data_IF_640071770359
#
_entry.id   IF_640071770359
#
_cell.length_a   1.000
_cell.length_b   1.000
_cell.length_c   1.000
_cell.angle_alpha   90.00
_cell.angle_beta   90.00
_cell.angle_gamma   90.00
#
_symmetry.space_group_name_H-M   'P 1'
#
loop_
_entity.id
_entity.type
_entity.pdbx_description
1 polymer ?
#
# COMPACT_ATOMS: atom_id res chain seq x y z
N UNK A 1 -42.31 13.97 9.47
CA UNK A 1 -42.18 12.17 9.71
C UNK A 1 -40.99 11.97 9.25
N UNK A 2 -39.57 12.20 8.82
CA UNK A 2 -38.42 12.06 8.67
C UNK A 2 -38.54 10.53 8.87
N UNK A 3 -38.53 9.51 7.91
CA UNK A 3 -37.99 8.40 8.19
C UNK A 3 -36.64 8.32 8.00
N UNK A 4 -35.56 8.18 8.83
CA UNK A 4 -34.55 8.01 9.19
C UNK A 4 -34.00 6.26 8.69
N UNK A 5 -34.10 5.62 7.64
CA UNK A 5 -33.71 4.60 7.07
C UNK A 5 -32.40 4.60 7.39
N UNK A 6 -31.94 3.36 8.50
CA UNK A 6 -31.32 3.05 8.82
C UNK A 6 -30.41 2.42 7.33
N UNK A 7 -29.23 3.21 7.08
CA UNK A 7 -28.23 2.32 6.01
C UNK A 7 -27.69 0.92 7.00
N UNK A 8 -28.31 -0.12 6.05
CA UNK A 8 -27.34 -1.43 6.57
C UNK A 8 -25.69 -1.34 6.87
N UNK A 9 -25.55 -1.58 7.90
CA UNK A 9 -24.09 -1.37 7.90
C UNK A 9 -23.38 -2.83 7.26
N UNK A 10 -23.77 -3.73 6.92
CA UNK A 10 -23.50 -5.08 6.61
C UNK A 10 -23.08 -5.03 5.27
N UNK A 11 -22.17 -5.49 4.39
CA UNK A 11 -22.63 -6.17 3.42
C UNK A 11 -22.87 -7.30 2.78
N UNK A 12 -23.54 -7.39 1.90
CA UNK A 12 -23.95 -8.29 1.16
C UNK A 12 -22.96 -9.36 0.51
N UNK A 13 -23.27 -11.06 1.24
CA UNK A 13 -22.85 -11.88 0.46
C UNK A 13 -22.21 -11.78 -0.62
N UNK A 14 -23.16 -11.41 -1.90
CA UNK A 14 -22.73 -11.21 -3.04
C UNK A 14 -21.41 -10.48 -3.86
N UNK A 15 -21.70 -9.36 -2.83
CA UNK A 15 -20.56 -8.17 -2.71
C UNK A 15 -19.03 -8.82 -2.38
N UNK A 16 -19.27 -9.62 -1.26
CA UNK A 16 -18.41 -9.93 -0.75
C UNK A 16 -17.23 -10.80 -2.09
N UNK A 17 -18.24 -11.86 -2.74
CA UNK A 17 -18.11 -13.06 -3.17
C UNK A 17 -17.85 -12.41 -4.37
N UNK A 18 -17.71 -11.00 -5.00
CA UNK A 18 -17.18 -10.23 -6.12
C UNK A 18 -15.92 -10.52 -6.00
N UNK A 19 -15.87 -9.34 -4.70
CA UNK A 19 -14.31 -8.98 -4.17
C UNK A 19 -13.37 -10.27 -4.16
N UNK A 20 -13.97 -11.15 -3.51
CA UNK A 20 -12.86 -12.40 -3.87
C UNK A 20 -12.54 -12.84 -4.69
N UNK A 21 -13.16 -12.45 -5.96
CA UNK A 21 -13.21 -13.26 -7.09
C UNK A 21 -13.87 -14.76 -7.09
N UNK A 22 -14.65 -15.25 -6.08
CA UNK A 22 -15.38 -16.23 -5.97
C UNK A 22 -16.52 -16.19 -6.53
N UNK A 23 -17.58 -15.21 -7.43
CA UNK A 23 -18.11 -15.09 -8.01
C UNK A 23 -18.17 -14.11 -9.02
N UNK A 24 -18.55 -14.02 -10.49
CA UNK A 24 -19.38 -12.70 -11.02
C UNK A 24 -20.15 -11.66 -11.01
N UNK A 25 -20.05 -10.54 -11.62
CA UNK A 25 -21.32 -10.00 -11.38
C UNK A 25 -22.22 -10.72 -11.77
N UNK A 26 -22.52 -11.50 -13.02
CA UNK A 26 -23.78 -12.02 -13.58
C UNK A 26 -24.11 -13.34 -13.02
N UNK A 27 -23.34 -14.09 -12.14
CA UNK A 27 -23.40 -14.88 -10.87
C UNK A 27 -24.28 -14.71 -9.62
N UNK A 28 -23.95 -13.37 -8.91
CA UNK A 28 -24.42 -12.65 -8.38
C UNK A 28 -26.16 -12.94 -8.86
N UNK A 29 -26.29 -11.68 -9.68
CA UNK A 29 -27.40 -11.33 -10.08
C UNK A 29 -28.25 -12.69 -10.92
N UNK A 30 -27.96 -13.75 -10.97
CA UNK A 30 -28.69 -14.87 -11.00
C UNK A 30 -29.23 -15.45 -9.61
N UNK A 31 -28.34 -15.67 -8.94
CA UNK A 31 -28.75 -16.10 -7.50
C UNK A 31 -29.83 -14.67 -6.87
N UNK A 32 -29.29 -13.57 -7.56
CA UNK A 32 -30.06 -12.68 -6.47
C UNK A 32 -31.85 -12.71 -7.24
N UNK A 33 -32.35 -13.03 -8.51
CA UNK A 33 -32.77 -13.87 -9.38
C UNK A 33 -33.94 -14.89 -8.81
N UNK A 34 -32.64 -16.06 -8.36
CA UNK A 34 -33.33 -17.28 -7.79
C UNK A 34 -34.20 -16.77 -6.48
N UNK A 35 -33.51 -15.84 -5.63
CA UNK A 35 -34.07 -15.69 -4.41
C UNK A 35 -34.78 -15.13 -4.70
N UNK A 36 -35.72 -14.51 -5.53
CA UNK A 36 -37.35 -14.00 -5.54
C UNK A 36 -37.83 -15.00 -6.01
N UNK A 37 -37.87 -16.25 -6.20
CA UNK A 37 -38.38 -17.61 -6.06
C UNK A 37 -38.55 -18.62 -5.27
N UNK A 38 -37.55 -18.30 -4.69
CA UNK A 38 -37.26 -19.46 -4.14
C UNK A 38 -36.68 -19.10 -2.39
N UNK A 39 -37.80 -19.67 -1.29
CA UNK A 39 -37.04 -18.39 0.04
C UNK A 39 -35.85 -19.12 0.96
N UNK A 40 -34.90 -19.16 -0.05
CA UNK A 40 -33.47 -19.48 0.62
C UNK A 40 -32.65 -18.54 0.56
N UNK A 41 -31.64 -18.69 1.63
CA UNK A 41 -30.45 -17.10 1.81
C UNK A 41 -29.60 -17.58 0.38
N UNK A 42 -28.72 -16.01 -0.04
CA UNK A 42 -28.19 -16.11 -0.74
C UNK A 42 -26.78 -17.22 -0.89
N UNK A 43 -26.44 -17.63 -0.04
CA UNK A 43 -25.49 -18.57 0.29
C UNK A 43 -25.54 -19.67 0.38
N UNK A 44 -26.77 -19.96 0.42
CA UNK A 44 -27.24 -21.55 0.32
C UNK A 44 -27.86 -22.05 -1.01
N UNK A 45 -28.49 -20.35 -1.77
CA UNK A 45 -28.39 -20.86 -3.38
C UNK A 45 -26.95 -21.09 -4.11
N UNK A 46 -25.92 -20.12 -3.60
CA UNK A 46 -24.95 -20.35 -4.18
C UNK A 46 -24.03 -21.42 -4.51
N UNK A 47 -24.35 -22.03 -3.17
CA UNK A 47 -23.51 -23.12 -2.75
C UNK A 47 -24.39 -24.25 -3.70
N UNK A 48 -26.09 -24.23 -3.63
CA UNK A 48 -26.78 -25.48 -4.50
C UNK A 48 -26.56 -25.62 -5.82
N UNK A 49 -26.58 -23.75 -6.38
CA UNK A 49 -26.28 -23.57 -7.76
C UNK A 49 -24.92 -23.90 -8.15
N UNK A 50 -23.95 -24.64 -7.04
CA UNK A 50 -21.81 -24.91 -7.41
C UNK A 50 -21.15 -23.14 -7.67
N UNK A 51 -21.81 -22.31 -7.70
CA UNK A 51 -20.64 -21.11 -7.21
C UNK A 51 -20.31 -21.05 -6.21
N UNK A 52 -20.30 -20.96 -4.62
CA UNK A 52 -19.63 -21.44 -3.75
C UNK A 52 -19.76 -22.66 -2.94
N UNK A 53 -18.42 -22.70 -2.33
CA UNK A 53 -18.55 -24.00 -1.10
C UNK A 53 -18.95 -23.56 -0.10
N UNK A 54 -19.06 -24.44 0.96
CA UNK A 54 -19.27 -24.46 2.52
C UNK A 54 -18.29 -23.32 3.21
N UNK A 55 -17.38 -23.66 2.89
CA UNK A 55 -15.51 -23.04 3.35
C UNK A 55 -15.90 -21.61 3.04
N UNK A 56 -15.74 -21.35 2.01
CA UNK A 56 -15.93 -19.91 1.09
C UNK A 56 -16.85 -19.13 1.66
N UNK A 57 -18.24 -19.70 2.01
CA UNK A 57 -19.48 -19.19 2.58
C UNK A 57 -18.69 -18.33 4.01
N UNK A 58 -18.32 -19.39 4.72
CA UNK A 58 -17.51 -19.20 6.04
C UNK A 58 -16.52 -18.32 6.24
N UNK A 59 -15.55 -18.17 5.20
CA UNK A 59 -14.55 -17.40 4.89
C UNK A 59 -15.09 -16.32 4.63
N UNK A 60 -15.90 -16.09 3.41
CA UNK A 60 -16.22 -14.60 3.21
C UNK A 60 -17.02 -13.59 4.38
N UNK A 61 -17.69 -14.23 5.21
CA UNK A 61 -18.52 -14.10 6.41
C UNK A 61 -17.32 -13.63 7.45
N UNK A 62 -16.19 -14.40 7.65
CA UNK A 62 -15.23 -14.37 8.63
C UNK A 62 -13.87 -13.12 8.51
N UNK A 63 -13.68 -12.80 7.35
CA UNK A 63 -12.88 -11.74 6.41
C UNK A 63 -13.19 -10.74 7.14
N UNK A 64 -12.61 -9.20 7.61
CA UNK A 64 -12.79 -7.80 7.72
C UNK A 64 -13.08 -7.31 6.39
N UNK A 65 -13.87 -6.50 6.55
CA UNK A 65 -14.52 -6.07 5.38
C UNK A 65 -14.07 -4.79 5.11
N UNK A 66 -13.15 -4.46 3.80
CA UNK A 66 -12.47 -2.76 3.48
C UNK A 66 -14.07 -1.99 3.51
N UNK A 67 -13.56 -1.10 3.79
CA UNK A 67 -14.40 0.18 3.75
C UNK A 67 -15.38 0.50 2.23
N UNK A 68 -14.56 0.44 1.78
CA UNK A 68 -14.97 1.34 -0.21
C UNK A 68 -15.84 0.07 -0.24
N UNK A 69 -16.04 -1.10 0.06
CA UNK A 69 -17.04 -2.35 -0.45
C UNK A 69 -18.76 -1.74 0.12
N UNK A 70 -18.41 -1.28 1.29
CA UNK A 70 -19.27 -0.19 1.96
C UNK A 70 -19.86 0.50 1.30
N UNK A 71 -18.92 1.67 0.62
CA UNK A 71 -19.84 2.51 -0.20
C UNK A 71 -20.10 1.88 -1.65
N UNK A 72 -19.47 0.87 -2.32
CA UNK A 72 -19.53 0.29 -3.52
C UNK A 72 -21.26 -0.51 -3.14
N UNK A 73 -21.20 -1.13 -2.01
CA UNK A 73 -22.64 -1.60 -1.72
C UNK A 73 -23.65 -0.20 -1.79
N UNK A 74 -23.48 0.68 -0.82
CA UNK A 74 -24.46 1.84 -0.99
C UNK A 74 -24.94 2.36 -2.26
N UNK A 75 -23.94 2.31 -3.12
CA UNK A 75 -24.44 2.59 -4.55
C UNK A 75 -24.88 1.93 -5.10
N UNK A 76 -24.69 0.80 -5.32
CA UNK A 76 -25.68 -0.67 -5.79
C UNK A 76 -27.36 -0.59 -5.34
N UNK A 77 -27.03 -0.35 -3.44
CA UNK A 77 -28.49 -0.25 -3.41
C UNK A 77 -29.46 0.79 -3.32
N UNK A 78 -28.57 2.22 -3.63
CA UNK A 78 -29.28 3.04 -4.57
C UNK A 78 -29.67 3.55 -5.67
N UNK A 79 -29.18 2.50 -5.99
CA UNK A 79 -29.61 2.03 -7.64
C UNK A 79 -28.74 2.77 -8.39
N UNK A 80 -27.57 3.41 -8.29
CA UNK A 80 -26.42 4.75 -8.60
C UNK A 80 -25.57 3.62 -9.29
N UNK A 81 -25.35 2.30 -9.15
CA UNK A 81 -24.78 1.47 -10.26
C UNK A 81 -25.06 -0.07 -9.86
N UNK A 82 -25.20 -0.98 -11.30
CA UNK A 82 -24.87 -2.21 -11.05
C UNK A 82 -23.64 -3.00 -10.74
N UNK A 83 -24.29 -4.07 -10.55
CA UNK A 83 -23.43 -5.61 -9.94
C UNK A 83 -22.04 -5.47 -10.82
N UNK A 84 -22.20 -5.30 -11.60
CA UNK A 84 -21.01 -5.50 -13.15
C UNK A 84 -20.04 -4.03 -13.19
N UNK A 85 -20.99 -2.93 -13.16
CA UNK A 85 -20.23 -1.59 -12.70
C UNK A 85 -19.44 -1.95 -11.41
N UNK A 86 -20.04 -2.68 -10.10
CA UNK A 86 -19.22 -2.58 -8.91
C UNK A 86 -18.05 -3.57 -9.02
N UNK A 87 -18.20 -4.92 -10.29
CA UNK A 87 -17.32 -5.62 -10.39
C UNK A 87 -15.90 -4.51 -11.13
N UNK A 88 -16.58 -4.00 -12.04
CA UNK A 88 -15.75 -3.02 -12.93
C UNK A 88 -14.83 -1.92 -11.51
N UNK A 89 -15.67 -1.63 -10.95
CA UNK A 89 -14.94 -0.66 -10.04
C UNK A 89 -14.41 -1.71 -9.16
N UNK A 90 -14.07 -2.72 -8.29
CA UNK A 90 -13.51 -3.72 -7.80
C UNK A 90 -12.08 -3.76 -8.58
N UNK A 91 -12.27 -4.34 -10.08
CA UNK A 91 -11.24 -4.86 -10.62
C UNK A 91 -10.46 -3.59 -10.86
N UNK A 92 -10.89 -2.59 -10.57
CA UNK A 92 -9.76 -1.06 -11.34
C UNK A 92 -9.08 -0.33 -10.06
N UNK A 93 -9.90 -0.54 -8.52
CA UNK A 93 -9.41 -0.69 -7.70
C UNK A 93 -8.65 -1.70 -7.14
N UNK A 94 -8.71 -2.58 -7.23
CA UNK A 94 -7.74 -3.63 -7.01
C UNK A 94 -6.34 -3.88 -7.91
N UNK A 95 -6.50 -3.19 -9.28
CA UNK A 95 -5.44 -3.14 -10.69
C UNK A 95 -4.72 -1.57 -9.87
N UNK A 96 -5.45 -0.22 -9.64
CA UNK A 96 -4.98 0.74 -8.87
C UNK A 96 -4.34 0.81 -7.51
N UNK A 97 -4.72 -0.08 -6.65
CA UNK A 97 -4.44 -0.52 -5.27
C UNK A 97 -4.21 -2.04 -4.88
N UNK A 98 -3.97 -2.70 -5.77
CA UNK A 98 -2.75 -4.56 -6.14
C UNK A 98 -1.49 -3.71 -5.69
N UNK A 99 -1.05 -2.99 -4.38
CA UNK A 99 0.07 -2.78 -4.14
C UNK A 99 0.39 -4.27 -3.26
N UNK A 100 -0.35 -5.23 -3.17
CA UNK A 100 -0.12 -6.40 -2.04
C UNK A 100 -0.21 -7.50 -3.37
N UNK A 101 -0.35 -7.87 -4.26
CA UNK A 101 -0.62 -9.19 -5.27
C UNK A 101 0.17 -8.40 -6.10
N UNK A 102 1.55 -7.70 -6.72
CA UNK A 102 2.64 -8.25 -7.52
C UNK A 102 3.04 -9.47 -7.12
N UNK A 103 2.54 -10.75 -7.46
CA UNK A 103 3.67 -11.92 -7.14
C UNK A 103 5.07 -11.63 -7.86
N UNK A 104 5.56 -11.16 -6.99
CA UNK A 104 7.33 -11.54 -7.02
C UNK A 104 7.31 -12.85 -7.01
N UNK A 105 8.00 -13.63 -7.92
CA UNK A 105 8.51 -15.16 -7.97
C UNK A 105 8.70 -15.32 -6.00
N UNK A 106 8.52 -16.58 -5.79
CA UNK A 106 8.59 -17.07 -4.21
C UNK A 106 10.35 -16.60 -4.03
N UNK A 107 10.95 -16.64 -5.29
CA UNK A 107 12.65 -16.72 -4.99
C UNK A 107 12.59 -14.89 -4.74
N UNK A 108 11.88 -13.76 -5.28
CA UNK A 108 12.10 -12.56 -5.18
C UNK A 108 11.17 -12.08 -3.95
N UNK A 109 10.44 -12.61 -3.26
CA UNK A 109 9.83 -12.79 -2.03
C UNK A 109 10.42 -12.99 -1.15
N UNK A 110 11.67 -14.08 -1.19
CA UNK A 110 12.34 -15.06 -0.25
C UNK A 110 13.50 -14.15 0.17
N UNK A 111 13.88 -13.16 -1.26
CA UNK A 111 15.08 -12.26 -1.36
C UNK A 111 14.85 -11.00 -0.49
N UNK A 112 13.51 -10.20 -0.66
CA UNK A 112 13.34 -9.15 0.05
C UNK A 112 13.08 -9.55 1.77
N UNK A 113 12.46 -10.88 1.88
CA UNK A 113 12.53 -11.46 3.52
C UNK A 113 13.63 -11.54 3.99
N UNK A 114 14.72 -12.22 2.97
CA UNK A 114 16.30 -12.33 3.75
C UNK A 114 16.96 -10.89 3.93
N UNK A 115 16.75 -10.35 2.71
CA UNK A 115 16.88 -8.74 2.95
C UNK A 115 16.62 -7.97 4.01
N UNK A 116 15.26 -7.83 4.42
CA UNK A 116 14.72 -7.24 5.50
C UNK A 116 15.50 -8.13 6.72
N UNK A 117 15.80 -9.46 7.02
CA UNK A 117 16.11 -10.06 7.92
C UNK A 117 17.67 -9.43 7.89
N UNK A 118 18.32 -9.77 7.06
CA UNK A 118 19.51 -9.45 7.05
C UNK A 118 19.91 -7.84 7.42
N UNK A 119 18.84 -6.61 7.43
CA UNK A 119 19.08 -5.58 7.43
C UNK A 119 19.41 -5.18 8.83
N UNK A 120 18.32 -6.38 9.60
CA UNK A 120 18.46 -6.14 11.46
C UNK A 120 18.68 -7.20 11.96
N UNK A 121 19.93 -7.80 11.26
CA UNK A 121 20.80 -8.22 12.52
C UNK A 121 22.00 -7.70 12.57
N UNK A 122 22.14 -6.25 12.10
CA UNK A 122 22.90 -5.07 12.38
C UNK A 122 22.11 -4.35 13.19
N UNK A 123 21.13 -4.31 13.50
CA UNK A 123 19.89 -3.48 14.32
C UNK A 123 20.39 -4.51 15.65
N UNK A 124 20.55 -4.04 16.73
CA UNK A 124 21.03 -4.40 17.58
C UNK A 124 19.55 -4.83 18.26
N UNK A 125 18.54 -4.97 17.55
CA UNK A 125 16.73 -4.93 17.96
C UNK A 125 16.54 -5.69 17.28
N UNK A 126 15.23 -6.56 17.14
CA UNK A 126 14.16 -7.01 16.33
C UNK A 126 13.26 -6.24 16.06
N UNK A 127 13.50 -6.27 14.14
CA UNK A 127 12.29 -5.31 13.84
C UNK A 127 11.06 -5.56 14.89
N UNK A 128 9.77 -4.42 14.93
CA UNK A 128 8.65 -4.35 14.63
C UNK A 128 7.90 -4.85 13.52
N UNK A 129 7.06 -5.62 13.51
CA UNK A 129 5.67 -5.80 12.72
C UNK A 129 5.89 -4.61 11.45
N UNK A 130 5.74 -3.59 12.51
CA UNK A 130 5.51 -2.19 11.42
C UNK A 130 6.37 -1.84 10.90
N UNK A 131 7.63 -2.14 11.37
CA UNK A 131 8.66 -1.85 10.28
C UNK A 131 9.01 -3.01 9.24
N UNK A 132 9.22 -4.06 9.33
CA UNK A 132 8.63 -5.36 8.36
C UNK A 132 7.79 -4.57 6.98
N UNK A 133 6.33 -4.08 7.66
CA UNK A 133 5.70 -3.66 6.36
C UNK A 133 6.32 -2.45 5.64
N UNK A 134 6.42 -1.42 6.58
CA UNK A 134 7.60 -0.14 5.91
C UNK A 134 8.54 -0.50 4.83
N UNK A 135 8.95 -1.35 5.33
CA UNK A 135 10.29 -1.44 4.41
C UNK A 135 9.82 -2.93 3.06
N UNK A 136 9.47 -3.32 3.16
CA UNK A 136 8.55 -4.34 2.59
C UNK A 136 8.01 -3.39 1.18
N UNK A 137 7.07 -2.69 1.67
CA UNK A 137 6.12 -1.44 0.60
C UNK A 137 7.29 -0.83 0.04
N UNK A 138 8.69 -0.24 0.98
CA UNK A 138 9.36 0.30 -0.01
C UNK A 138 9.88 -0.22 -1.34
N UNK A 139 10.20 -1.36 -0.65
CA UNK A 139 11.12 -2.06 -2.00
C UNK A 139 10.19 -2.52 -3.15
N UNK A 140 8.86 -3.03 -2.48
CA UNK A 140 7.91 -3.06 -3.58
C UNK A 140 7.12 -1.43 -4.81
N UNK A 141 7.45 -0.97 -3.72
CA UNK A 141 7.44 0.86 -4.45
C UNK A 141 8.41 0.96 -5.67
N UNK A 142 9.84 0.41 -4.86
CA UNK A 142 11.21 0.93 -6.35
C UNK A 142 10.80 0.15 -7.05
N UNK A 143 10.66 -1.49 -6.79
CA UNK A 143 10.71 -1.88 -7.76
C UNK A 143 9.19 -2.02 -8.66
N UNK A 144 7.92 -1.93 -8.26
CA UNK A 144 6.99 -0.65 -8.89
C UNK A 144 7.36 0.21 -10.19
N UNK A 145 7.87 1.47 -9.18
CA UNK A 145 8.05 2.45 -9.86
C UNK A 145 9.26 2.99 -10.40
N UNK A 146 10.36 2.38 -10.19
CA UNK A 146 11.92 2.52 -10.45
C UNK A 146 12.60 1.26 -11.52
N UNK A 147 12.48 0.36 -11.26
CA UNK A 147 12.57 -0.85 -11.76
C UNK A 147 13.20 -2.17 -10.71
N UNK A 148 13.64 -2.89 -11.48
CA UNK A 148 13.88 -4.17 -10.61
C UNK A 148 15.54 -4.79 -10.26
N UNK A 149 15.95 -3.69 -11.10
CA UNK A 149 17.58 -3.57 -11.35
C UNK A 149 18.15 -3.40 -10.32
N UNK A 150 17.91 -3.12 -9.00
CA UNK A 150 18.39 -2.23 -8.11
C UNK A 150 19.18 -3.58 -7.23
N UNK A 151 20.61 -3.17 -6.62
CA UNK A 151 21.17 -3.62 -5.50
C UNK A 151 21.06 -3.23 -4.13
N UNK A 152 20.41 -3.68 -2.87
CA UNK A 152 20.68 -3.22 -1.55
C UNK A 152 21.92 -2.74 -1.09
N UNK A 153 22.44 -1.80 -0.82
CA UNK A 153 23.68 -2.05 0.48
C UNK A 153 23.24 -2.55 2.34
N UNK A 154 24.20 -2.74 2.63
CA UNK A 154 23.98 -3.03 4.02
C UNK A 154 24.14 -2.02 4.82
N UNK A 155 22.72 -1.68 5.56
CA UNK A 155 22.20 -0.43 6.13
C UNK A 155 23.12 -0.48 7.59
N UNK A 156 23.45 0.93 7.88
CA UNK A 156 24.32 1.31 8.67
C UNK A 156 23.49 2.12 10.05
N UNK A 157 24.12 2.30 10.97
CA UNK A 157 23.52 3.19 12.16
C UNK A 157 24.17 4.85 11.60
N UNK A 158 22.97 5.76 11.36
CA UNK A 158 23.54 6.96 10.77
C UNK A 158 23.05 8.52 12.14
N UNK A 159 24.26 9.04 12.59
CA UNK A 159 23.75 10.17 13.58
C UNK A 159 24.09 11.40 13.17
N UNK A 160 25.09 11.10 11.61
CA UNK A 160 24.96 12.47 10.80
C UNK A 160 25.39 12.51 9.63
N UNK A 161 24.32 13.15 8.42
CA UNK A 161 24.16 12.72 6.97
C UNK A 161 24.45 14.38 6.54
N UNK A 162 25.71 14.15 5.68
CA UNK A 162 25.99 15.36 4.64
C UNK A 162 24.55 14.66 3.57
N UNK A 163 23.46 16.02 2.90
CA UNK A 163 23.29 16.19 2.37
C UNK A 163 23.17 16.75 0.95
N UNK A 164 22.68 16.15 -0.32
CA UNK A 164 22.82 16.15 -1.71
C UNK A 164 21.23 16.63 -1.81
N UNK A 165 20.53 16.42 -2.70
CA UNK A 165 18.83 16.68 -2.95
C UNK A 165 18.22 15.71 -1.77
N UNK A 166 17.43 16.38 -0.71
CA UNK A 166 17.11 15.59 0.50
C UNK A 166 15.78 15.99 0.67
N UNK A 167 14.81 15.00 0.34
CA UNK A 167 13.06 14.75 0.83
C UNK A 167 13.22 14.37 2.14
N UNK A 168 12.39 14.99 3.19
CA UNK A 168 11.92 14.22 4.75
C UNK A 168 10.46 14.68 4.35
N UNK A 169 9.77 13.16 5.18
CA UNK A 169 8.41 13.07 5.93
C UNK A 169 8.37 12.57 6.85
N UNK A 170 7.34 13.15 7.51
CA UNK A 170 7.04 12.44 8.87
C UNK A 170 5.49 11.64 9.25
N UNK A 171 5.32 10.20 9.64
CA UNK A 171 4.61 9.84 10.18
C UNK A 171 4.25 9.88 11.19
N UNK A 172 3.49 10.11 11.97
CA UNK A 172 3.06 10.58 13.26
C UNK A 172 2.04 9.20 13.90
N UNK A 173 1.84 8.97 15.16
CA UNK A 173 0.88 8.15 15.81
C UNK A 173 1.75 7.33 16.60
N UNK A 174 0.66 6.20 17.09
CA UNK A 174 0.56 4.85 17.48
C UNK A 174 2.29 4.28 17.52
N UNK A 175 2.58 4.76 15.82
CA UNK A 175 3.58 4.05 15.47
C UNK A 175 4.36 5.68 14.57
N UNK A 176 5.71 6.00 14.74
CA UNK A 176 6.22 7.38 14.36
C UNK A 176 7.41 7.15 13.76
N UNK A 177 7.95 7.54 12.13
CA UNK A 177 8.81 7.68 11.56
C UNK A 177 9.01 8.74 10.85
N UNK A 178 10.30 8.83 10.35
CA UNK A 178 10.69 10.23 9.46
C UNK A 178 11.37 9.43 8.61
N UNK A 179 10.94 9.22 7.62
CA UNK A 179 11.92 9.02 5.94
C UNK A 179 12.35 9.92 5.59
N UNK A 180 13.59 10.03 5.07
CA UNK A 180 14.78 11.03 4.29
C UNK A 180 14.73 9.90 3.02
N UNK A 181 15.03 10.95 1.39
CA UNK A 181 15.15 10.02 0.39
C UNK A 181 16.21 11.72 -0.01
N UNK A 182 17.66 10.94 -0.08
CA UNK A 182 18.73 12.26 -0.42
C UNK A 182 19.12 11.69 -1.53
N UNK A 183 19.37 12.31 -2.55
CA UNK A 183 19.54 11.83 -4.18
C UNK A 183 20.80 12.99 -4.81
N UNK A 184 21.79 12.69 -5.34
CA UNK A 184 22.61 13.74 -6.19
C UNK A 184 21.78 14.46 -7.83
N UNK A 185 21.30 15.24 -7.72
CA UNK A 185 21.44 16.20 -8.93
C UNK A 185 21.27 14.90 -10.16
N UNK A 186 22.05 14.44 -10.66
CA UNK A 186 21.95 13.86 -11.66
C UNK A 186 21.82 12.23 -11.42
N UNK A 187 21.05 12.39 -10.65
CA UNK A 187 20.67 10.68 -10.00
C UNK A 187 19.17 10.90 -9.85
N UNK A 188 18.66 11.90 -8.98
CA UNK A 188 17.53 12.85 -9.54
C UNK A 188 16.78 12.83 -10.73
N UNK A 189 17.48 13.44 -11.54
CA UNK A 189 16.52 13.09 -13.25
C UNK A 189 16.71 12.05 -14.12
N UNK A 190 17.19 10.66 -13.49
CA UNK A 190 17.57 9.33 -13.91
C UNK A 190 16.30 8.89 -13.09
N UNK A 191 16.04 9.38 -12.17
CA UNK A 191 14.95 8.55 -11.11
C UNK A 191 13.31 9.37 -11.34
N UNK A 192 13.61 10.66 -11.72
CA UNK A 192 12.02 11.23 -12.19
C UNK A 192 11.88 10.30 -13.45
N UNK A 193 13.09 10.25 -14.06
CA UNK A 193 12.40 9.99 -15.84
C UNK A 193 12.16 8.31 -15.20
N UNK A 194 12.30 7.55 -14.79
CA UNK A 194 12.03 6.38 -14.84
C UNK A 194 10.45 6.48 -13.75
N UNK A 195 10.73 7.52 -12.92
CA UNK A 195 9.18 7.31 -11.87
C UNK A 195 7.87 7.80 -12.55
N UNK A 196 8.07 8.54 -13.41
CA UNK A 196 7.49 9.35 -14.12
C UNK A 196 6.77 8.77 -15.62
N UNK A 197 8.00 7.83 -16.10
CA UNK A 197 7.94 7.37 -17.26
C UNK A 197 7.97 8.51 -18.72
N UNK A 198 9.07 9.72 -17.85
CA UNK A 198 9.38 10.74 -19.14
C UNK A 198 10.25 10.66 -19.12
N UNK A 199 10.79 11.63 -19.91
CA UNK A 199 12.26 11.37 -20.22
C UNK A 199 12.81 13.31 -19.73
N UNK A 200 13.35 13.29 -18.94
CA UNK A 200 13.55 14.43 -17.96
C UNK A 200 15.46 14.69 -18.37
N UNK A 201 15.98 15.78 -18.44
CA UNK A 201 17.44 15.91 -18.69
C UNK A 201 17.93 17.28 -18.05
N UNK A 202 17.10 17.92 -17.54
CA UNK A 202 17.79 19.28 -16.34
C UNK A 202 16.93 19.09 -15.02
N UNK A 203 17.53 19.05 -13.88
CA UNK A 203 17.26 19.29 -12.65
C UNK A 203 16.20 20.74 -12.20
N UNK A 204 14.82 20.43 -13.10
CA UNK A 204 13.73 20.94 -12.64
C UNK A 204 12.72 21.47 -11.52
N UNK A 205 11.71 21.54 -11.45
CA UNK A 205 10.87 21.44 -10.79
C UNK A 205 9.92 20.18 -10.58
N UNK A 206 10.06 19.88 -11.71
CA UNK A 206 8.89 18.63 -12.23
C UNK A 206 9.88 17.30 -11.79
N UNK A 207 11.22 17.21 -11.75
CA UNK A 207 12.63 16.41 -11.39
C UNK A 207 12.24 16.36 -9.57
N UNK A 208 12.20 17.52 -8.75
CA UNK A 208 11.98 17.95 -7.93
C UNK A 208 10.35 17.29 -7.19
N UNK A 209 9.54 17.03 -7.73
CA UNK A 209 8.09 17.28 -7.42
C UNK A 209 7.73 15.71 -7.58
N UNK A 210 8.80 15.38 -8.65
CA UNK A 210 8.75 13.71 -8.81
C UNK A 210 9.68 12.75 -7.31
N UNK A 211 10.86 13.37 -7.04
CA UNK A 211 11.37 12.58 -5.62
C UNK A 211 10.20 13.28 -4.65
N UNK A 212 9.29 14.27 -4.48
CA UNK A 212 8.57 14.68 -3.13
C UNK A 212 7.55 13.76 -2.91
N UNK A 213 6.66 13.73 -4.41
CA UNK A 213 5.78 12.57 -4.51
C UNK A 213 6.10 11.18 -3.94
N UNK A 214 6.89 10.45 -4.74
CA UNK A 214 7.07 9.24 -4.66
C UNK A 214 7.91 8.91 -2.83
N UNK A 215 8.20 10.06 -2.26
CA UNK A 215 7.97 9.92 -0.83
C UNK A 215 6.34 10.21 -0.33
N UNK A 216 5.85 11.26 -0.75
CA UNK A 216 4.47 11.24 -0.50
C UNK A 216 3.36 10.06 -0.86
N UNK A 217 3.70 9.24 -1.82
CA UNK A 217 3.29 7.68 -2.47
C UNK A 217 3.38 6.89 -1.17
N UNK A 218 4.38 6.69 -1.08
CA UNK A 218 4.83 5.02 -0.15
C UNK A 218 4.71 5.93 1.22
N UNK A 219 4.44 6.46 1.80
CA UNK A 219 4.27 6.96 3.19
C UNK A 219 2.93 6.98 3.58
N UNK A 220 2.12 7.97 2.21
CA UNK A 220 0.64 7.69 2.08
C UNK A 220 -0.14 6.26 2.08
N UNK A 221 0.60 5.30 1.43
CA UNK A 221 0.18 3.80 1.56
C UNK A 221 0.40 3.33 2.51
N UNK A 222 1.30 3.26 3.41
CA UNK A 222 2.09 2.93 4.22
C UNK A 222 1.21 3.26 5.92
N UNK A 223 0.41 4.60 5.56
CA UNK A 223 -0.60 5.01 6.53
C UNK A 223 -1.75 3.73 6.09
N UNK A 224 -2.13 3.62 5.10
CA UNK A 224 -3.13 3.07 4.37
C UNK A 224 -3.34 1.70 4.71
N UNK A 225 -2.15 0.90 4.68
CA UNK A 225 -1.74 -0.48 4.79
C UNK A 225 -1.99 -0.68 6.28
N UNK A 226 -0.47 0.34 7.23
CA UNK A 226 -1.60 0.37 8.92
C UNK A 226 -2.77 0.35 9.59
N UNK A 227 -3.89 1.37 9.07
CA UNK A 227 -5.09 1.27 9.22
C UNK A 227 -6.03 0.04 9.03
N UNK A 228 -5.66 -0.79 7.65
CA UNK A 228 -5.99 -1.69 7.14
C UNK A 228 -5.81 -3.02 7.74
N UNK A 229 -4.95 -3.28 8.11
CA UNK A 229 -4.10 -4.73 8.36
C UNK A 229 -4.15 -4.89 10.39
N UNK A 230 -3.79 -3.30 10.56
CA UNK A 230 -3.56 -3.47 12.22
C UNK A 230 -4.99 -2.18 12.92
N UNK A 231 -5.39 -1.67 12.43
CA UNK A 231 -6.46 -0.64 12.68
C UNK A 231 -5.94 0.67 13.64
N UNK A 232 -4.67 1.15 12.58
CA UNK A 232 -4.10 1.91 13.58
C UNK A 232 -4.13 2.86 12.60
N UNK A 233 -4.18 3.86 13.31
CA UNK A 233 -4.68 5.54 12.86
C UNK A 233 -3.35 6.18 12.74
N UNK A 234 -2.51 6.47 11.40
CA UNK A 234 -1.68 7.22 11.44
C UNK A 234 -1.74 8.95 10.83
N UNK A 235 -1.05 9.50 10.89
CA UNK A 235 -0.57 11.00 10.57
C UNK A 235 0.45 11.28 9.56
N UNK A 236 0.24 11.99 8.77
CA UNK A 236 0.90 11.72 7.36
C UNK A 236 1.03 13.48 6.99
N UNK A 237 2.46 13.82 7.64
CA UNK A 237 2.79 15.51 7.31
C UNK A 237 2.81 15.44 5.89
N UNK A 238 3.20 17.18 5.37
CA UNK A 238 3.34 17.01 4.36
C UNK A 238 5.09 17.22 3.66
N UNK A 239 5.65 16.53 2.71
CA UNK A 239 6.99 16.47 2.76
C UNK A 239 7.91 17.92 2.76
N UNK A 240 8.89 17.89 3.05
CA UNK A 240 9.53 18.95 3.19
C UNK A 240 11.46 18.99 2.72
N UNK A 241 11.55 20.09 2.00
CA UNK A 241 12.41 19.39 1.27
C UNK A 241 13.97 20.07 2.53
N UNK A 242 14.88 19.34 2.63
CA UNK A 242 16.10 19.61 3.13
C UNK A 242 16.75 20.80 3.39
N UNK A 243 17.00 21.81 4.03
CA UNK A 243 17.41 23.06 3.53
C UNK A 243 19.41 22.83 3.85
N UNK A 244 19.84 22.05 5.08
CA UNK A 244 20.69 21.68 5.86
C UNK A 244 21.78 21.06 4.94
N UNK A 245 23.22 21.39 5.12
CA UNK A 245 23.69 20.55 4.18
C UNK A 245 24.09 19.48 5.42
N UNK A 246 23.95 19.14 6.24
CA UNK A 246 24.50 18.14 7.22
C UNK A 246 22.56 17.57 8.00
N UNK A 247 22.26 16.64 8.33
CA UNK A 247 21.53 16.51 9.27
C UNK A 247 22.13 15.71 10.09
N UNK A 248 21.83 16.10 11.88
CA UNK A 248 22.03 15.21 12.84
C UNK A 248 20.65 14.94 13.47
N UNK A 249 20.79 13.44 13.82
CA UNK A 249 19.77 12.62 14.76
C UNK A 249 19.70 12.46 15.58
N UNK A 250 18.46 12.59 16.48
CA UNK A 250 18.32 12.56 18.02
C UNK A 250 18.01 11.02 18.23
N UNK A 251 17.04 10.58 16.89
CA UNK A 251 16.87 9.10 17.15
C UNK A 251 17.59 8.08 16.41
N UNK A 252 16.97 6.64 16.97
CA UNK A 252 17.76 5.84 16.54
C UNK A 252 17.59 5.62 14.33
N UNK A 253 18.66 6.15 14.37
CA UNK A 253 18.56 6.31 12.68
C UNK A 253 19.21 4.79 11.47
N UNK A 254 18.55 5.29 10.81
CA UNK A 254 19.78 4.27 10.04
C UNK A 254 19.66 4.91 7.96
N UNK A 255 20.74 4.33 7.66
CA UNK A 255 21.33 4.83 6.30
C UNK A 255 20.75 3.59 5.95
N UNK A 256 20.42 3.59 4.92
CA UNK A 256 20.00 2.65 3.75
C UNK A 256 19.74 3.05 2.00
N UNK A 257 21.80 2.87 1.79
CA UNK A 257 21.91 3.16 0.00
C UNK A 257 21.11 1.44 -1.08
N UNK A 258 20.61 1.89 -2.01
CA UNK A 258 19.81 1.39 -2.81
C UNK A 258 20.73 2.13 -3.91
N UNK A 259 21.01 0.84 -5.01
CA UNK A 259 21.98 1.17 -6.08
C UNK A 259 21.29 0.65 -7.12
N UNK A 260 21.16 1.42 -7.91
CA UNK A 260 20.47 1.32 -9.02
C UNK A 260 21.31 1.79 -10.31
N UNK A 261 21.63 1.07 -11.28
CA UNK A 261 22.50 1.84 -12.61
C UNK A 261 22.65 2.71 -13.01
N UNK A 262 21.89 3.89 -12.84
CA UNK A 262 21.41 5.04 -12.63
C UNK A 262 22.54 6.22 -11.83
N UNK A 263 22.37 5.28 -10.60
CA UNK A 263 23.01 5.98 -9.49
C UNK A 263 22.71 5.60 -8.25
N UNK A 264 22.88 6.10 -7.08
CA UNK A 264 22.79 5.24 -5.84
C UNK A 264 21.97 6.52 -4.92
N UNK A 265 20.38 5.78 -4.58
CA UNK A 265 19.01 6.66 -4.00
C UNK A 265 19.93 6.10 -2.37
N UNK A 266 19.75 7.13 -1.19
CA UNK A 266 20.13 7.20 0.08
C UNK A 266 18.76 7.18 0.73
N UNK A 267 18.05 6.12 1.00
CA UNK A 267 16.93 6.34 2.28
C UNK A 267 17.33 6.43 4.10
N UNK A 268 16.93 7.04 4.58
CA UNK A 268 17.20 7.62 5.48
C UNK A 268 16.02 7.13 6.77
N UNK A 269 16.10 6.30 7.50
CA UNK A 269 15.35 6.24 8.27
C UNK A 269 15.13 6.69 10.33
N UNK A 270 14.57 7.65 10.70
CA UNK A 270 14.72 8.18 12.21
C UNK A 270 13.37 7.83 12.63
N UNK A 271 13.23 6.42 13.75
CA UNK A 271 12.97 5.91 14.63
C UNK A 271 12.10 6.99 15.23
N UNK A 272 10.92 7.88 15.44
CA UNK A 272 10.49 8.59 16.66
C UNK A 272 9.60 7.65 17.49
N UNK A 273 9.64 6.78 18.01
CA UNK A 273 8.37 6.07 18.81
C UNK A 273 8.98 6.40 19.78
N UNK A 274 8.09 7.25 20.86
CA UNK A 274 8.37 7.33 22.31
C UNK A 274 8.30 5.85 23.24
N UNK A 275 9.06 5.59 23.58
CA UNK A 275 9.80 4.75 24.61
C UNK A 275 8.10 4.15 25.15
#
# INVERSE_FOLDING_TARGET
ETMHRKSSTKIKLGTLAIHAGYMTANEVDRIVILQTHEDKRFGELAIHEGYLTEAEVTKLLAEQKPDFLLLGQALVDEGLINNQQLQELIIDYQSENELDDYSYSEEDQDAIRHMIENFFILAERPLSKYEISFFQLLFNNLYRFIGDDFTLVSPSSCKEYPTNYCVSQKVSGSFSIRTYLDIPENTCIAFASKYVNENFTEFDEYVRSSVEDFINLHNGLFCVNMSNEFSMNLSLEAPVVEEKDLLTFEHETYLLPVLFPFGTLHFIFEICSEK
#
